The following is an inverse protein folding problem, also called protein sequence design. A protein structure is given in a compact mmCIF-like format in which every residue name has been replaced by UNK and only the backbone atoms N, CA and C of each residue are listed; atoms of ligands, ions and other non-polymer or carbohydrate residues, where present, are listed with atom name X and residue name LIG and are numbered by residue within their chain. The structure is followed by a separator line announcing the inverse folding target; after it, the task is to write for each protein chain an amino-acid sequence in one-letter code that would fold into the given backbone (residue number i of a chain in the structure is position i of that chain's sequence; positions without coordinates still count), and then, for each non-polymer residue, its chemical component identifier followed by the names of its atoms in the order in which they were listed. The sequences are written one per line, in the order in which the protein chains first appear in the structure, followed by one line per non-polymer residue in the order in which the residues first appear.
data_IF_233379092310
#
_entry.id   IF_233379092310
#
_cell.length_a   1.000
_cell.length_b   1.000
_cell.length_c   1.000
_cell.angle_alpha   90.00
_cell.angle_beta   90.00
_cell.angle_gamma   90.00
#
_symmetry.space_group_name_H-M   'P 1'
#
loop_
_entity.id
_entity.type
_entity.pdbx_description
1 polymer ?
#
# COMPACT_ATOMS: atom_id res chain seq x y z
N UNK A 1 15.39 -1.78 8.17
CA UNK A 1 15.82 -2.81 8.85
C UNK A 1 14.93 -4.04 8.17
N UNK A 2 16.04 -5.28 7.73
CA UNK A 2 14.85 -6.36 7.67
C UNK A 2 14.05 -6.86 8.92
N UNK A 3 13.16 -7.48 8.36
CA UNK A 3 12.23 -7.93 9.68
C UNK A 3 12.79 -9.35 10.14
N UNK A 4 13.72 -9.96 9.70
CA UNK A 4 14.55 -10.92 10.74
C UNK A 4 15.75 -10.89 11.00
N UNK A 5 16.32 -9.83 11.05
CA UNK A 5 17.32 -9.11 12.12
C UNK A 5 16.90 -8.62 13.09
N UNK A 6 15.49 -7.46 12.90
CA UNK A 6 14.98 -6.95 14.23
C UNK A 6 14.39 -8.15 14.72
N UNK A 7 13.96 -9.01 14.47
CA UNK A 7 13.03 -10.33 15.42
C UNK A 7 14.31 -11.12 16.18
N UNK A 8 15.42 -11.23 14.99
CA UNK A 8 16.98 -11.79 16.07
C UNK A 8 17.17 -11.09 17.20
N UNK A 9 17.19 -10.11 17.03
CA UNK A 9 17.69 -8.90 18.13
C UNK A 9 16.64 -8.45 19.43
N UNK A 10 15.22 -8.55 18.71
CA UNK A 10 14.25 -8.98 19.85
C UNK A 10 14.78 -10.29 20.75
N UNK A 11 14.98 -11.59 20.37
CA UNK A 11 15.13 -12.65 20.61
C UNK A 11 16.30 -12.30 22.15
N UNK A 12 17.68 -12.10 21.15
CA UNK A 12 18.90 -11.76 22.25
C UNK A 12 18.43 -11.00 23.49
N UNK A 13 17.43 -9.66 22.69
CA UNK A 13 17.22 -9.17 23.90
C UNK A 13 16.32 -9.56 25.35
N UNK A 14 15.15 -10.52 24.80
CA UNK A 14 14.65 -11.04 25.28
C UNK A 14 14.75 -12.50 26.14
N UNK A 15 16.05 -12.69 26.02
CA UNK A 15 16.27 -14.16 26.22
C UNK A 15 16.33 -14.48 28.24
N UNK A 16 16.74 -13.19 28.48
CA UNK A 16 16.81 -12.86 30.17
C UNK A 16 15.56 -13.37 30.59
N UNK A 17 15.53 -13.65 31.74
CA UNK A 17 13.64 -13.81 32.46
C UNK A 17 12.73 -12.92 33.00
N UNK A 18 14.41 -11.73 33.61
CA UNK A 18 14.11 -10.43 33.63
C UNK A 18 14.56 -9.58 32.99
N UNK A 19 14.12 -9.63 31.75
CA UNK A 19 14.46 -8.63 30.61
C UNK A 19 13.78 -7.47 31.25
N UNK A 20 12.55 -7.59 31.32
CA UNK A 20 11.61 -6.21 32.10
C UNK A 20 11.68 -5.29 32.78
N UNK A 21 12.81 -5.35 33.71
CA UNK A 21 12.92 -4.99 34.78
C UNK A 21 14.41 -4.10 33.98
N UNK A 22 14.73 -4.17 33.10
CA UNK A 22 15.86 -3.35 32.61
C UNK A 22 15.11 -2.33 31.86
N UNK A 23 15.06 -1.12 32.18
CA UNK A 23 14.38 -0.08 31.27
C UNK A 23 14.91 0.30 30.11
N UNK A 24 16.19 -0.13 29.69
CA UNK A 24 17.30 0.26 28.19
C UNK A 24 16.57 -0.72 27.62
N UNK A 25 16.82 -2.15 27.94
CA UNK A 25 16.35 -3.29 26.99
C UNK A 25 14.96 -3.18 26.55
N UNK A 26 13.24 -2.60 27.92
CA UNK A 26 12.51 -2.72 27.57
C UNK A 26 12.31 -1.71 26.67
N UNK A 27 12.76 -0.26 26.38
CA UNK A 27 13.27 0.75 25.37
C UNK A 27 13.34 0.61 23.98
N UNK A 28 14.33 -0.52 23.89
CA UNK A 28 14.76 -0.74 22.79
C UNK A 28 14.17 -1.37 22.23
N UNK A 29 13.80 -3.15 22.73
CA UNK A 29 12.30 -3.92 22.26
C UNK A 29 11.35 -2.67 21.77
N UNK A 30 10.72 -1.85 22.73
CA UNK A 30 9.26 -1.39 22.14
C UNK A 30 10.29 -0.49 20.71
N UNK A 31 11.37 -0.15 20.69
CA UNK A 31 10.95 1.02 19.53
C UNK A 31 11.85 0.41 18.13
N UNK A 32 12.04 -1.29 18.59
CA UNK A 32 12.31 -2.22 17.13
C UNK A 32 10.53 -2.21 17.23
N UNK A 33 9.86 -2.57 17.93
CA UNK A 33 8.62 -3.45 18.18
C UNK A 33 7.96 -2.38 17.27
N UNK A 34 7.98 -0.77 17.48
CA UNK A 34 7.33 0.05 16.48
C UNK A 34 7.74 0.29 14.88
N UNK A 35 9.36 0.36 14.75
CA UNK A 35 9.14 -0.07 13.53
C UNK A 35 8.94 -1.15 12.64
N UNK A 36 8.78 -1.94 12.97
CA UNK A 36 8.23 -3.30 12.61
C UNK A 36 6.65 -3.05 12.58
N UNK A 37 6.09 -2.64 13.36
CA UNK A 37 4.38 -2.65 13.67
C UNK A 37 3.78 -1.04 12.81
N UNK A 38 5.29 -0.36 12.88
CA UNK A 38 4.35 1.05 11.24
C UNK A 38 3.60 0.55 10.25
N UNK A 39 2.27 0.75 10.50
CA UNK A 39 1.33 0.21 9.15
C UNK A 39 2.22 1.11 8.04
N UNK A 40 2.12 0.09 7.17
CA UNK A 40 2.40 0.84 6.07
C UNK A 40 1.76 2.19 5.76
N UNK A 41 2.08 3.32 5.71
CA UNK A 41 1.01 4.56 5.72
C UNK A 41 0.04 4.45 4.25
N UNK A 42 -1.37 4.23 5.40
CA UNK A 42 -2.11 4.42 4.01
C UNK A 42 -2.32 5.91 3.19
N UNK A 43 -1.93 5.54 2.06
CA UNK A 43 -1.68 6.29 1.14
C UNK A 43 -2.60 7.52 1.06
N UNK A 44 -2.09 8.94 1.19
CA UNK A 44 -2.58 10.00 1.46
C UNK A 44 -3.62 10.45 0.58
N UNK A 45 -3.12 10.11 -1.06
CA UNK A 45 -3.50 10.43 -1.93
C UNK A 45 -4.28 9.60 -2.82
N UNK A 46 -5.55 9.46 -3.14
CA UNK A 46 -5.84 8.42 -3.93
C UNK A 46 -5.41 8.57 -5.98
N UNK A 47 -4.84 7.63 -6.09
CA UNK A 47 -4.46 7.39 -7.23
C UNK A 47 -5.18 7.72 -8.12
N UNK A 48 -4.41 8.61 -9.33
CA UNK A 48 -5.37 8.94 -10.60
C UNK A 48 -5.23 7.84 -11.79
N UNK A 49 -6.00 7.25 -12.36
CA UNK A 49 -6.27 6.22 -13.16
C UNK A 49 -7.01 6.91 -14.54
N UNK A 50 -5.98 6.49 -15.79
CA UNK A 50 -6.15 6.69 -16.74
C UNK A 50 -7.08 5.79 -17.91
N UNK A 51 -8.31 6.12 -18.43
CA UNK A 51 -9.30 5.20 -19.18
C UNK A 51 -8.25 5.20 -20.29
N UNK A 52 -7.84 4.28 -21.13
CA UNK A 52 -7.36 4.32 -22.80
C UNK A 52 -8.21 3.47 -23.18
N UNK A 53 -8.26 3.98 -24.56
CA UNK A 53 -9.12 3.06 -25.56
C UNK A 53 -7.93 3.20 -26.97
N UNK A 54 -7.58 2.26 -27.23
CA UNK A 54 -6.42 1.60 -28.06
C UNK A 54 -5.21 2.68 -27.56
N UNK A 55 -4.91 3.88 -28.28
CA UNK A 55 -4.01 4.49 -28.06
C UNK A 55 -4.19 5.81 -27.71
N UNK A 56 -5.35 5.99 -27.79
CA UNK A 56 -6.37 7.42 -27.18
C UNK A 56 -6.34 7.45 -25.68
N UNK A 57 -5.60 8.36 -24.55
CA UNK A 57 -6.42 8.40 -23.12
C UNK A 57 -7.78 9.14 -23.01
N UNK A 58 -9.27 8.66 -22.84
CA UNK A 58 -10.08 8.85 -22.87
C UNK A 58 -10.46 9.67 -21.68
N UNK A 59 -9.99 9.64 -20.35
CA UNK A 59 -10.60 10.57 -19.69
C UNK A 59 -9.43 9.58 -18.69
N UNK A 60 -8.82 10.57 -17.53
CA UNK A 60 -8.41 10.93 -16.37
C UNK A 60 -8.61 11.48 -15.17
N UNK A 61 -8.77 10.54 -13.87
CA UNK A 61 -9.08 11.08 -12.55
C UNK A 61 -9.07 9.76 -11.70
N UNK A 62 -9.54 10.34 -10.53
CA UNK A 62 -9.63 9.22 -9.64
C UNK A 62 -10.75 7.92 -9.83
N UNK A 63 -10.33 7.35 -9.05
CA UNK A 63 -11.48 6.19 -9.23
C UNK A 63 -13.00 6.63 -8.95
N UNK A 64 -13.21 7.90 -8.01
CA UNK A 64 -14.27 8.24 -7.94
C UNK A 64 -15.25 8.72 -8.79
N UNK A 65 -14.30 9.71 -9.26
CA UNK A 65 -14.51 10.62 -10.48
C UNK A 65 -14.81 9.42 -12.16
N UNK A 66 -14.23 8.78 -12.10
CA UNK A 66 -14.12 7.79 -13.01
C UNK A 66 -15.79 6.95 -13.02
N UNK A 67 -15.88 6.46 -11.83
CA UNK A 67 -17.03 5.56 -11.12
C UNK A 67 -18.41 6.15 -11.80
N UNK A 68 -18.68 7.85 -11.22
CA UNK A 68 -19.50 8.67 -11.81
C UNK A 68 -19.54 8.77 -13.31
N UNK A 69 -18.50 8.97 -14.12
CA UNK A 69 -18.21 9.05 -15.57
C UNK A 69 -18.86 7.51 -16.01
N UNK A 70 -18.60 6.39 -15.41
CA UNK A 70 -18.64 5.01 -16.41
C UNK A 70 -19.79 4.32 -15.44
N UNK A 71 -20.66 5.40 -14.59
CA UNK A 71 -21.38 3.97 -13.57
C UNK A 71 -20.90 2.70 -13.61
N UNK A 72 -19.22 2.64 -13.21
CA UNK A 72 -18.80 1.49 -12.84
C UNK A 72 -18.07 1.23 -11.43
N UNK A 73 -18.12 0.43 -10.20
CA UNK A 73 -17.87 0.75 -9.02
C UNK A 73 -16.37 1.24 -9.23
N UNK A 74 -16.11 2.10 -8.12
CA UNK A 74 -14.48 2.05 -7.55
C UNK A 74 -13.54 0.81 -7.44
N UNK A 75 -14.25 -0.02 -6.70
CA UNK A 75 -13.44 -1.44 -6.92
C UNK A 75 -13.35 -1.93 -7.97
N UNK A 76 -13.96 -2.48 -8.91
CA UNK A 76 -14.00 -2.78 -10.82
C UNK A 76 -13.28 -1.90 -11.01
N UNK A 77 -13.04 -0.33 -10.81
CA UNK A 77 -11.78 0.21 -11.61
C UNK A 77 -10.44 0.06 -11.10
N UNK A 78 -10.56 -0.17 -9.60
CA UNK A 78 -9.34 -0.55 -8.89
C UNK A 78 -8.82 -1.73 -9.63
N UNK A 79 -9.46 -2.87 -9.27
CA UNK A 79 -9.56 -4.21 -10.39
C UNK A 79 -8.75 -4.64 -11.40
N UNK A 80 -9.25 -3.46 -11.99
CA UNK A 80 -9.06 -3.42 -13.94
C UNK A 80 -7.95 -2.46 -13.89
N UNK A 81 -7.78 -1.55 -13.34
CA UNK A 81 -6.03 -0.77 -13.09
C UNK A 81 -5.40 -1.59 -12.55
N UNK A 82 -5.18 -2.57 -11.75
CA UNK A 82 -4.08 -3.83 -11.32
C UNK A 82 -3.77 -4.32 -12.31
N UNK A 83 -5.31 -5.28 -12.76
CA UNK A 83 -5.18 -6.39 -13.50
C UNK A 83 -4.64 -6.25 -14.73
N UNK A 84 -4.51 -4.60 -15.03
CA UNK A 84 -4.33 -4.23 -17.14
C UNK A 84 -4.80 -4.87 -17.65
N UNK A 85 -6.13 -5.46 -17.52
CA UNK A 85 -7.13 -6.10 -18.30
C UNK A 85 -7.75 -5.07 -19.16
N UNK A 86 -8.10 -5.61 -20.10
CA UNK A 86 -9.14 -4.78 -21.62
C UNK A 86 -10.33 -5.33 -21.33
N UNK A 87 -11.12 -4.52 -21.45
CA UNK A 87 -12.79 -4.59 -21.37
C UNK A 87 -13.31 -4.88 -22.43
N UNK A 88 -14.10 -5.48 -22.59
CA UNK A 88 -15.31 -5.86 -24.33
C UNK A 88 -15.20 -4.59 -24.83
N UNK A 89 -15.39 -3.37 -23.94
CA UNK A 89 -15.42 -2.00 -24.74
C UNK A 89 -13.94 -1.23 -25.38
N UNK A 90 -12.93 -2.25 -25.60
CA UNK A 90 -11.73 -1.80 -25.54
C UNK A 90 -10.82 -0.87 -24.39
N UNK A 91 -11.27 -0.72 -23.38
CA UNK A 91 -11.20 0.10 -22.47
C UNK A 91 -10.22 -0.24 -21.35
N UNK A 92 -8.93 0.40 -21.39
CA UNK A 92 -7.95 0.08 -20.44
C UNK A 92 -7.49 0.56 -19.12
N UNK A 93 -7.60 0.58 -18.21
CA UNK A 93 -7.40 1.08 -17.04
C UNK A 93 -6.33 1.28 -16.43
N UNK A 94 -5.40 2.45 -16.42
CA UNK A 94 -4.03 2.30 -16.29
C UNK A 94 -3.42 3.52 -14.69
N UNK A 95 -3.23 2.85 -13.55
CA UNK A 95 -2.62 4.07 -12.96
C UNK A 95 -1.69 4.75 -13.64
N UNK A 96 -2.07 6.61 -13.42
CA UNK A 96 -0.91 7.45 -13.81
C UNK A 96 0.56 7.81 -12.49
N UNK A 97 1.47 7.58 -13.14
CA UNK A 97 2.34 7.91 -12.24
C UNK A 97 2.70 8.91 -11.56
N UNK A 98 2.26 9.77 -10.53
CA UNK A 98 2.25 10.81 -10.26
C UNK A 98 4.16 11.27 -9.78
N UNK A 99 4.74 11.68 -10.79
CA UNK A 99 6.43 12.08 -10.50
C UNK A 99 6.02 12.89 -9.22
#
# INVERSE_FOLDING_TARGET
MDKKAAMKRIIELTHSENWQEDKEIVAEVQKIGKSMWTEKPKRKTPRKIAIWHGDRILVTGTAEQLSEITGLSKNIIWDRARSLWIDSKERQFRYVEEK
#
